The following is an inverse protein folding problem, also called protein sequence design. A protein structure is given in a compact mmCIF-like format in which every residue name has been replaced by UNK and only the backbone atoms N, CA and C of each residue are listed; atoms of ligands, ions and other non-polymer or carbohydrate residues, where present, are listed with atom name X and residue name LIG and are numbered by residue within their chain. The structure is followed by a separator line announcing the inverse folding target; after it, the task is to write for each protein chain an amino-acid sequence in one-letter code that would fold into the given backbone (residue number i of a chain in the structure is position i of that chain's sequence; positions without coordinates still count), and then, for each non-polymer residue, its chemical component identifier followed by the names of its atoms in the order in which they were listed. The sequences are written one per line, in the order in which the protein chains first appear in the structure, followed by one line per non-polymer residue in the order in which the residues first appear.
data_IF_632341006340
#
_entry.id   IF_632341006340
#
_cell.length_a   1.000
_cell.length_b   1.000
_cell.length_c   1.000
_cell.angle_alpha   90.00
_cell.angle_beta   90.00
_cell.angle_gamma   90.00
#
_symmetry.space_group_name_H-M   'P 1'
#
loop_
_entity.id
_entity.type
_entity.pdbx_description
1 polymer ?
#
# COMPACT_ATOMS: atom_id res chain seq x y z
N UNK A 1 15.60 -10.48 2.89
CA UNK A 1 15.90 -9.59 1.84
C UNK A 1 15.09 -9.49 0.27
N UNK A 2 13.66 -9.35 0.31
CA UNK A 2 13.18 -9.40 -0.57
C UNK A 2 13.14 -8.11 -1.51
N UNK A 3 13.90 -7.92 -2.77
CA UNK A 3 13.70 -6.80 -3.48
C UNK A 3 13.01 -6.45 -4.06
N UNK A 4 12.81 -5.25 -4.32
CA UNK A 4 11.81 -4.24 -5.01
C UNK A 4 11.45 -5.41 -5.99
N UNK A 5 12.46 -5.64 -7.15
CA UNK A 5 11.96 -6.54 -8.08
C UNK A 5 11.54 -7.50 -8.12
N UNK A 6 10.96 -8.26 -7.19
CA UNK A 6 10.35 -9.48 -6.91
C UNK A 6 8.86 -9.00 -6.50
N UNK A 7 8.86 -7.65 -6.09
CA UNK A 7 7.92 -7.20 -5.55
C UNK A 7 6.90 -7.00 -7.30
N UNK A 8 8.05 -6.22 -7.92
CA UNK A 8 7.25 -5.66 -8.84
C UNK A 8 7.17 -6.52 -10.01
N UNK A 9 7.80 -7.65 -10.39
CA UNK A 9 7.59 -8.59 -11.52
C UNK A 9 6.78 -9.81 -10.77
N UNK A 10 5.82 -9.13 -9.97
CA UNK A 10 4.58 -10.07 -10.14
C UNK A 10 3.24 -9.40 -11.17
N UNK A 11 3.65 -9.07 -12.48
CA UNK A 11 2.96 -8.67 -13.56
C UNK A 11 1.89 -9.59 -13.66
N UNK A 12 1.23 -10.73 -13.17
CA UNK A 12 0.47 -11.53 -13.33
C UNK A 12 -0.56 -11.20 -12.48
N UNK A 13 -2.17 -11.37 -12.61
CA UNK A 13 -3.06 -11.61 -11.39
C UNK A 13 -3.38 -12.37 -10.36
N UNK A 14 -2.38 -13.65 -10.55
CA UNK A 14 -2.17 -14.89 -9.87
C UNK A 14 -1.11 -14.55 -9.21
N UNK A 15 -1.78 -14.20 -7.45
CA UNK A 15 -1.14 -14.06 -6.31
C UNK A 15 0.06 -13.52 -5.63
N UNK A 16 -0.26 -12.30 -6.06
CA UNK A 16 0.16 -11.17 -4.90
C UNK A 16 -0.54 -11.40 -3.85
N UNK A 17 0.10 -12.10 -2.50
CA UNK A 17 0.32 -11.74 -1.42
C UNK A 17 1.03 -10.63 -0.89
N UNK A 18 0.22 -9.28 -0.81
CA UNK A 18 0.98 -7.80 -0.13
C UNK A 18 0.51 -8.37 1.73
N UNK A 19 2.82 -8.93 1.83
CA UNK A 19 2.63 -8.50 3.21
C UNK A 19 2.26 -7.99 3.90
N UNK A 20 2.17 -8.05 5.47
CA UNK A 20 1.82 -7.26 5.66
C UNK A 20 3.12 -5.98 6.05
N UNK A 21 4.13 -6.26 6.11
CA UNK A 21 5.35 -5.03 5.69
C UNK A 21 5.52 -4.19 4.32
N UNK A 22 4.71 -4.93 3.17
CA UNK A 22 4.77 -4.67 2.08
C UNK A 22 3.47 -3.79 2.10
N UNK A 23 2.85 -3.73 3.09
CA UNK A 23 1.68 -2.62 3.17
C UNK A 23 1.79 -0.89 4.12
N UNK A 24 2.61 -1.89 4.73
CA UNK A 24 3.32 -0.66 5.63
C UNK A 24 3.93 0.38 4.69
N UNK A 25 4.89 -0.39 3.73
CA UNK A 25 5.77 0.48 3.47
C UNK A 25 5.02 1.15 2.02
N UNK A 26 4.17 0.62 1.54
CA UNK A 26 3.42 1.29 0.31
C UNK A 26 2.78 2.48 0.81
N UNK A 27 2.16 2.75 1.78
CA UNK A 27 1.31 3.66 2.75
C UNK A 27 2.99 4.97 3.04
N UNK A 28 3.83 4.21 3.69
CA UNK A 28 4.39 5.30 3.76
C UNK A 28 5.26 5.77 2.76
N UNK A 29 5.17 5.05 1.91
CA UNK A 29 6.11 5.46 0.19
C UNK A 29 5.35 6.63 -0.27
N UNK A 30 3.93 6.19 -0.57
CA UNK A 30 3.07 7.05 -1.03
C UNK A 30 2.93 8.58 -0.36
N UNK A 31 2.84 8.33 0.68
CA UNK A 31 2.87 9.70 1.90
C UNK A 31 4.36 10.59 1.78
N UNK A 32 5.01 9.76 1.51
CA UNK A 32 6.19 10.86 1.16
C UNK A 32 6.94 11.28 -0.20
N UNK A 33 6.41 10.57 -1.16
CA UNK A 33 6.63 10.72 -2.39
C UNK A 33 5.29 11.34 -3.53
N UNK A 34 4.16 11.30 -2.55
CA UNK A 34 2.82 12.13 -3.13
C UNK A 34 2.72 13.63 -1.99
N UNK A 35 1.60 14.51 -2.73
CA UNK A 35 0.75 15.49 -2.46
C UNK A 35 0.18 14.81 -1.06
N UNK A 36 -0.30 13.72 -0.95
CA UNK A 36 -1.83 12.99 -0.15
C UNK A 36 -1.01 12.81 1.54
N UNK A 37 -1.95 13.45 2.29
CA UNK A 37 -1.80 12.79 3.82
C UNK A 37 -2.41 11.50 3.68
N UNK A 38 -2.38 11.34 4.57
CA UNK A 38 -2.97 10.06 5.64
C UNK A 38 -4.21 10.01 5.45
N UNK A 39 -5.46 11.35 5.34
CA UNK A 39 -6.67 11.27 4.92
C UNK A 39 -7.17 11.04 3.33
N UNK A 40 -5.90 11.72 3.03
CA UNK A 40 -5.98 11.63 1.59
C UNK A 40 -6.58 10.07 1.45
N UNK A 41 -5.38 9.53 1.45
CA UNK A 41 -4.89 8.47 0.68
C UNK A 41 -5.92 7.01 1.65
N UNK A 42 -6.85 7.34 3.14
CA UNK A 42 -7.80 6.85 3.46
C UNK A 42 -9.27 6.72 2.70
N UNK A 43 -9.41 8.39 2.40
CA UNK A 43 -10.56 8.65 1.42
C UNK A 43 -10.15 7.43 0.04
N UNK A 44 -9.22 8.10 -1.01
CA UNK A 44 -9.19 6.95 -1.59
C UNK A 44 -9.26 5.30 -1.66
N UNK A 45 -8.78 4.86 -0.27
CA UNK A 45 -8.95 3.75 -0.22
C UNK A 45 -10.34 3.18 0.14
N UNK A 46 -11.26 4.08 0.29
CA UNK A 46 -12.20 3.73 1.33
C UNK A 46 -12.46 2.93 2.74
N UNK A 47 -11.29 3.47 3.24
CA UNK A 47 -10.94 3.11 4.55
C UNK A 47 -11.14 4.40 5.86
N UNK A 48 -11.35 3.88 7.48
CA UNK A 48 -10.95 4.65 8.10
C UNK A 48 -9.47 5.33 8.17
N UNK A 49 -9.01 6.59 8.51
CA UNK A 49 -8.00 6.90 8.46
C UNK A 49 -7.30 6.19 9.94
N UNK A 50 -7.96 5.83 10.61
CA UNK A 50 -7.18 5.66 11.92
C UNK A 50 -6.89 3.39 11.45
N UNK A 51 -7.14 3.28 10.35
CA UNK A 51 -7.04 1.93 9.99
C UNK A 51 -5.62 2.07 9.16
N UNK A 52 -5.46 3.01 8.84
CA UNK A 52 -4.17 3.15 8.01
C UNK A 52 -2.88 3.51 9.10
N UNK A 53 -3.32 4.30 9.98
CA UNK A 53 -2.51 4.69 11.28
C UNK A 53 -2.19 3.24 11.69
N UNK A 54 -2.98 2.05 11.88
CA UNK A 54 -2.58 1.10 13.07
C UNK A 54 -1.94 0.03 11.96
N UNK A 55 -2.31 0.00 10.43
CA UNK A 55 -0.91 -0.64 9.46
C UNK A 55 0.14 -0.01 9.48
N UNK A 56 0.41 1.15 9.74
CA UNK A 56 1.48 1.55 9.80
C UNK A 56 2.49 1.54 10.71
N UNK A 57 1.96 1.60 11.94
CA UNK A 57 2.00 0.69 13.45
C UNK A 57 2.82 -0.66 13.34
N UNK A 58 2.10 -1.52 12.22
CA UNK A 58 2.41 -2.84 12.07
C UNK A 58 1.48 -3.44 13.30
N UNK A 59 0.38 -2.77 13.74
CA UNK A 59 -1.09 -2.91 14.92
C UNK A 59 -2.18 -4.05 13.72
N UNK A 60 -2.31 -3.49 12.86
CA UNK A 60 -3.43 -4.00 12.00
C UNK A 60 -3.28 -4.19 10.39
N UNK A 61 -3.70 -4.76 9.64
CA UNK A 61 -3.39 -5.11 8.12
C UNK A 61 -4.57 -5.20 7.24
N UNK A 62 -4.61 -4.43 5.84
CA UNK A 62 -5.59 -4.67 5.03
C UNK A 62 -6.26 -5.30 4.44
N UNK A 63 -7.48 -5.92 4.85
CA UNK A 63 -8.10 -7.08 3.89
C UNK A 63 -7.46 -7.04 2.42
N UNK A 64 -7.54 -8.09 1.78
CA UNK A 64 -6.93 -8.39 0.31
C UNK A 64 -7.75 -7.41 -1.05
N UNK A 65 -8.66 -6.63 -0.89
CA UNK A 65 -9.56 -5.92 -1.94
C UNK A 65 -8.74 -4.26 -1.54
N UNK A 66 -8.88 -3.97 -0.37
CA UNK A 66 -8.09 -2.69 -0.13
C UNK A 66 -6.61 -2.43 0.08
N UNK A 67 -5.85 -3.71 -0.01
CA UNK A 67 -4.38 -3.97 -0.12
C UNK A 67 -4.28 -4.17 -1.67
N UNK A 68 -4.76 -4.36 -2.32
CA UNK A 68 -4.72 -4.90 -3.98
C UNK A 68 -4.30 -3.34 -4.56
N UNK A 69 -5.71 -2.56 -3.80
CA UNK A 69 -6.08 -0.78 -4.11
C UNK A 69 -4.75 0.37 -3.64
N UNK A 70 -4.68 -0.37 -2.73
CA UNK A 70 -3.54 -0.14 -2.58
C UNK A 70 -1.83 -0.06 -3.00
N UNK A 71 -1.83 -1.51 -3.21
CA UNK A 71 -0.61 -1.67 -4.64
C UNK A 71 -0.26 -0.93 -6.09
N UNK A 72 -1.75 -1.00 -6.37
CA UNK A 72 -2.10 0.18 -7.72
C UNK A 72 -1.65 1.10 -7.47
N UNK A 73 -2.39 2.12 -6.09
CA UNK A 73 -1.55 3.59 -5.79
C UNK A 73 -0.10 3.67 -5.83
N UNK A 74 0.29 2.61 -5.23
CA UNK A 74 1.85 2.66 -5.35
C UNK A 74 2.19 2.59 -6.49
N UNK A 75 1.77 1.85 -7.28
CA UNK A 75 2.24 1.77 -8.56
C UNK A 75 1.84 3.28 -9.50
N UNK A 76 1.34 3.62 -9.62
CA UNK A 76 0.73 5.24 -10.03
C UNK A 76 1.88 5.98 -9.31
N UNK A 77 2.04 6.37 -8.19
CA UNK A 77 2.85 7.07 -7.45
C UNK A 77 4.46 6.68 -8.07
N UNK A 78 4.83 5.53 -8.45
CA UNK A 78 6.23 5.31 -8.81
C UNK A 78 6.85 5.89 -10.08
N UNK A 79 5.67 5.56 -10.84
CA UNK A 79 5.34 5.67 -12.57
C UNK A 79 4.98 7.25 -12.76
N UNK A 80 5.21 8.12 -12.00
CA UNK A 80 4.72 9.43 -11.71
C UNK A 80 6.24 10.60 -11.77
#
# INVERSE_FOLDING_TARGET
MGCLAEALACGSEKEYQCSKDDQKYFIEYILQHSHYDLRDLADILEVRPLLLSQVVCGRHYLKKKVSINLYEWFLITLCR
#
